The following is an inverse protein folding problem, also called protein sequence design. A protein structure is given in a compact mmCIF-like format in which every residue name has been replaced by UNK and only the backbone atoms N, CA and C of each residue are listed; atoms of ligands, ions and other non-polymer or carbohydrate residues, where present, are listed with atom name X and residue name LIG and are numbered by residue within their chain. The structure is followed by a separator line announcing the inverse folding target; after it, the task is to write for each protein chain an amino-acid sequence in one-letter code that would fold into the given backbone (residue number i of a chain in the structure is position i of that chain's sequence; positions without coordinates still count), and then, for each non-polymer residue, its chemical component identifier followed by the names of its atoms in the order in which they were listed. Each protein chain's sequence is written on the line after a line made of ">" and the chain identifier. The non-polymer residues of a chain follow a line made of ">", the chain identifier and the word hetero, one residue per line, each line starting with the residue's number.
data_IF_874002434567
#
_entry.id   IF_874002434567
#
_cell.length_a   1.000
_cell.length_b   1.000
_cell.length_c   1.000
_cell.angle_alpha   90.00
_cell.angle_beta   90.00
_cell.angle_gamma   90.00
#
_symmetry.space_group_name_H-M   'P 1'
#
loop_
_entity.id
_entity.type
_entity.pdbx_description
1 polymer ?
#
# COMPACT_ATOMS: atom_id res chain seq x y z
N UNK A 1 6.51 -16.39 2.65
CA UNK A 1 7.63 -15.00 2.15
C UNK A 1 8.58 -15.13 3.55
N UNK A 2 10.38 -14.82 2.46
CA UNK A 2 11.21 -14.43 3.96
C UNK A 2 10.96 -13.34 4.73
N UNK A 3 11.82 -13.26 5.77
CA UNK A 3 11.41 -11.94 6.93
C UNK A 3 11.84 -11.03 6.06
N UNK A 4 12.77 -10.79 5.36
CA UNK A 4 13.19 -9.69 4.27
C UNK A 4 12.38 -9.12 3.63
N UNK A 5 11.49 -9.83 2.86
CA UNK A 5 10.35 -9.41 2.06
C UNK A 5 9.47 -9.07 2.64
N UNK A 6 9.15 -9.34 3.89
CA UNK A 6 7.77 -8.95 4.63
C UNK A 6 8.20 -7.60 5.38
N UNK A 7 9.41 -7.30 5.43
CA UNK A 7 9.87 -5.78 6.19
C UNK A 7 9.58 -4.81 4.96
N UNK A 8 9.75 -5.63 4.09
CA UNK A 8 10.03 -4.35 2.49
C UNK A 8 8.52 -4.16 2.38
N UNK A 9 7.49 -4.69 3.00
CA UNK A 9 6.12 -5.13 2.72
C UNK A 9 5.50 -4.18 4.10
N UNK A 10 6.42 -3.31 4.77
CA UNK A 10 5.97 -2.87 6.17
C UNK A 10 6.11 -1.91 6.27
N UNK A 11 5.58 -0.78 6.23
CA UNK A 11 6.57 0.65 6.20
C UNK A 11 6.83 0.87 7.91
N UNK A 12 8.09 1.77 8.24
CA UNK A 12 8.02 2.10 9.62
C UNK A 12 7.46 2.34 10.59
N UNK A 13 5.89 3.34 9.62
CA UNK A 13 4.96 3.72 10.33
C UNK A 13 3.98 2.25 11.13
N UNK A 14 4.06 1.07 10.44
CA UNK A 14 3.25 0.13 10.54
C UNK A 14 2.20 0.26 9.72
N UNK A 15 2.12 1.31 8.50
CA UNK A 15 1.02 1.57 7.33
C UNK A 15 1.84 0.16 6.36
N UNK A 16 0.86 -0.48 5.83
CA UNK A 16 0.87 -1.37 5.17
C UNK A 16 1.55 -1.44 3.78
N UNK A 17 2.61 -0.96 3.02
CA UNK A 17 2.95 -0.78 1.70
C UNK A 17 1.99 -1.83 1.19
N UNK A 18 1.98 -2.81 1.31
CA UNK A 18 1.59 -4.04 0.31
C UNK A 18 -0.09 -3.69 -0.12
N UNK A 19 -0.69 -2.95 0.84
CA UNK A 19 -1.79 -2.49 0.47
C UNK A 19 -1.75 -1.18 0.05
N UNK A 20 -1.03 -0.60 -0.83
CA UNK A 20 -0.92 0.68 -1.25
C UNK A 20 -0.96 0.60 -2.49
N UNK A 21 -1.42 1.96 -3.21
CA UNK A 21 -1.85 1.61 -4.81
C UNK A 21 -0.83 1.89 -5.37
N UNK A 22 0.52 2.80 -4.98
CA UNK A 22 1.46 2.99 -5.55
C UNK A 22 2.53 2.05 -5.13
N UNK A 23 2.15 0.59 -4.57
CA UNK A 23 2.92 -0.51 -4.58
C UNK A 23 3.32 -1.84 -5.17
N UNK A 24 4.57 -1.50 -5.75
CA UNK A 24 5.15 -2.40 -7.06
C UNK A 24 4.96 -3.67 -6.24
N UNK A 25 4.02 -5.48 -6.65
CA UNK A 25 3.65 -6.12 -6.46
C UNK A 25 2.98 -6.07 -5.30
N UNK A 26 2.23 -4.96 -4.98
CA UNK A 26 1.49 -5.01 -3.89
C UNK A 26 -0.18 -5.88 -4.38
N UNK A 27 -1.20 -5.95 -3.22
CA UNK A 27 -2.86 -6.67 -3.88
C UNK A 27 -3.14 -5.69 -4.93
N UNK A 28 -3.21 -4.57 -4.75
CA UNK A 28 -4.17 -3.37 -5.69
C UNK A 28 -3.10 -3.53 -6.87
N UNK A 29 -1.78 -3.62 -7.43
CA UNK A 29 -1.23 -3.91 -8.54
C UNK A 29 -0.90 -5.65 -9.32
N UNK A 30 -1.39 -6.54 -8.26
CA UNK A 30 -1.93 -7.93 -8.18
C UNK A 30 -3.19 -7.80 -9.35
N UNK A 31 -4.19 -7.61 -8.43
CA UNK A 31 -5.58 -7.57 -8.96
C UNK A 31 -5.85 -6.93 -10.13
N UNK A 32 -5.26 -5.80 -10.58
CA UNK A 32 -4.79 -4.90 -11.58
C UNK A 32 -4.35 -5.59 -12.47
N UNK A 33 -3.21 -6.32 -12.51
CA UNK A 33 -2.71 -7.17 -13.56
C UNK A 33 -3.89 -8.48 -14.05
N UNK A 34 -4.51 -8.95 -12.77
CA UNK A 34 -5.06 -9.87 -13.35
C UNK A 34 -6.39 -9.56 -13.70
N UNK A 35 -6.86 -8.73 -13.65
CA UNK A 35 -7.98 -7.72 -14.16
C UNK A 35 -7.95 -7.35 -15.63
N UNK A 36 -6.72 -7.43 -16.00
CA UNK A 36 -6.32 -6.33 -17.35
C UNK A 36 -6.18 -7.94 -18.05
N UNK A 37 -5.55 -8.90 -17.60
CA UNK A 37 -5.52 -10.15 -18.39
C UNK A 37 -6.74 -11.02 -18.56
N UNK A 38 -7.56 -10.84 -17.81
CA UNK A 38 -9.37 -11.57 -17.66
C UNK A 38 -9.91 -10.91 -18.92
N UNK A 39 -9.84 -9.51 -19.03
CA UNK A 39 -10.72 -8.77 -19.72
C UNK A 39 -9.67 -8.35 -20.78
N UNK A 40 -8.70 -9.20 -21.41
CA UNK A 40 -8.02 -9.39 -22.62
C UNK A 40 -9.41 -8.90 -23.55
N UNK A 41 -8.85 -8.23 -24.61
CA UNK A 41 -10.05 -8.26 -26.08
C UNK A 41 -11.40 -7.17 -25.74
N UNK A 42 -11.45 -7.05 -23.94
CA UNK A 42 -13.23 -6.67 -23.75
C UNK A 42 -13.47 -5.63 -24.66
N UNK A 43 -12.24 -4.58 -25.18
CA UNK A 43 -12.49 -3.46 -25.93
C UNK A 43 -13.11 -3.64 -27.40
N UNK A 44 -12.61 -5.13 -27.68
CA UNK A 44 -13.34 -5.40 -29.20
C UNK A 44 -15.02 -6.20 -28.70
N UNK A 45 -14.99 -6.32 -28.20
CA UNK A 45 -16.26 -7.13 -27.49
C UNK A 45 -17.47 -5.97 -27.18
N UNK A 46 -16.95 -4.85 -26.88
CA UNK A 46 -17.57 -4.08 -26.61
C UNK A 46 -18.19 -2.97 -27.79
N UNK A 47 -16.99 -3.10 -28.89
CA UNK A 47 -17.15 -2.69 -30.25
C UNK A 47 -17.93 -3.09 -30.89
N UNK A 48 -17.95 -4.29 -30.69
CA UNK A 48 -18.83 -5.56 -31.50
C UNK A 48 -20.71 -5.68 -31.37
N UNK A 49 -20.79 -4.99 -29.52
CA UNK A 49 -22.00 -4.81 -28.61
C UNK A 49 -22.06 -3.57 -27.96
N UNK A 50 -22.10 -2.52 -28.64
CA UNK A 50 -22.17 -1.38 -27.52
C UNK A 50 -22.74 -1.15 -26.43
N UNK A 51 -24.53 -1.40 -26.77
CA UNK A 51 -25.47 -1.39 -25.67
C UNK A 51 -25.80 -2.65 -25.13
N UNK A 52 -24.66 -3.94 -24.77
CA UNK A 52 -24.87 -5.00 -24.08
C UNK A 52 -24.52 -4.75 -22.93
N UNK A 53 -24.01 -3.45 -22.31
CA UNK A 53 -24.03 -3.51 -20.82
C UNK A 53 -24.34 -1.87 -20.39
N UNK A 54 -24.90 -1.35 -19.56
CA UNK A 54 -25.05 -0.25 -18.83
C UNK A 54 -23.87 0.78 -18.99
N UNK A 55 -22.68 0.44 -18.84
CA UNK A 55 -21.39 0.89 -18.48
C UNK A 55 -20.37 0.67 -19.37
N UNK A 56 -21.10 0.71 -21.21
CA UNK A 56 -19.84 0.47 -21.69
C UNK A 56 -18.94 1.54 -21.99
N UNK A 57 -19.55 2.77 -22.07
CA UNK A 57 -19.05 3.86 -22.32
C UNK A 57 -18.34 4.60 -21.13
N UNK A 58 -18.00 4.07 -20.32
CA UNK A 58 -16.77 4.23 -19.19
C UNK A 58 -15.95 2.75 -19.18
N UNK A 59 -16.22 2.05 -19.74
CA UNK A 59 -14.55 1.40 -19.93
C UNK A 59 -13.49 1.37 -20.19
N UNK A 60 -13.29 2.58 -21.26
CA UNK A 60 -11.95 3.14 -21.59
C UNK A 60 -11.49 3.63 -20.21
N UNK A 61 -12.28 4.50 -19.73
CA UNK A 61 -11.83 5.63 -17.99
C UNK A 61 -11.67 4.40 -17.28
N UNK A 62 -12.13 3.10 -16.96
CA UNK A 62 -11.91 2.04 -16.35
C UNK A 62 -10.49 1.83 -16.41
N UNK A 63 -10.59 0.65 -17.56
CA UNK A 63 -8.92 0.38 -18.38
C UNK A 63 -7.85 1.24 -17.82
N UNK A 64 -7.59 2.30 -18.18
CA UNK A 64 -6.69 3.81 -17.95
C UNK A 64 -6.47 4.13 -16.77
N UNK A 65 -7.47 3.13 -15.46
CA UNK A 65 -7.03 3.06 -14.10
C UNK A 65 -6.21 1.90 -13.70
N UNK A 66 -6.75 0.88 -14.88
CA UNK A 66 -6.28 -0.43 -14.09
C UNK A 66 -4.69 -0.44 -14.90
N UNK A 67 -4.72 -0.28 -16.12
CA UNK A 67 -3.12 -0.23 -16.70
C UNK A 67 -1.78 0.78 -15.75
N UNK A 68 -2.67 1.78 -15.19
CA UNK A 68 -1.76 2.82 -14.24
C UNK A 68 -1.67 2.29 -12.95
N UNK A 69 -2.47 1.32 -12.39
CA UNK A 69 -2.59 0.66 -11.07
C UNK A 69 -1.55 -0.83 -11.56
N UNK A 70 -1.56 -1.07 -12.73
CA UNK A 70 -1.04 -2.59 -13.01
C UNK A 70 0.62 -2.04 -13.24
N UNK A 71 1.08 -0.84 -13.51
CA UNK A 71 2.19 -0.81 -14.15
C UNK A 71 3.27 0.85 -13.21
N UNK A 72 2.29 0.47 -11.77
CA UNK A 72 3.40 1.38 -10.57
C UNK A 72 4.26 0.78 -10.17
N UNK A 73 5.82 1.62 -9.71
CA UNK A 73 6.52 1.15 -9.63
C UNK A 73 7.33 1.32 -8.50
N UNK A 74 6.55 1.73 -7.20
CA UNK A 74 7.17 1.66 -5.84
C UNK A 74 7.69 0.52 -5.20
N UNK A 75 8.78 0.79 -4.65
CA UNK A 75 9.16 -0.73 -4.25
C UNK A 75 8.86 -0.53 -2.34
N UNK A 76 8.37 0.35 -2.08
CA UNK A 76 7.85 0.56 -0.31
C UNK A 76 8.43 1.82 0.37
N UNK A 77 8.05 2.08 1.33
CA UNK A 77 8.42 3.17 1.88
C UNK A 77 9.59 3.07 2.73
N UNK A 78 10.70 1.87 2.70
CA UNK A 78 12.34 1.32 3.31
C UNK A 78 12.91 1.71 1.96
N UNK A 79 12.55 1.36 0.74
CA UNK A 79 13.32 1.76 -0.72
C UNK A 79 13.35 3.04 -0.79
N UNK A 80 11.63 3.76 -1.23
CA UNK A 80 11.54 4.50 -1.62
C UNK A 80 10.79 5.66 -1.26
N UNK A 81 10.65 6.86 -1.19
CA UNK A 81 10.00 7.65 -0.43
C UNK A 81 7.92 7.56 0.26
N UNK A 82 7.57 8.12 0.96
CA UNK A 82 5.91 8.25 0.93
C UNK A 82 5.38 9.33 0.57
N UNK A 83 4.28 8.88 -1.12
CA UNK A 83 3.77 9.92 -1.04
C UNK A 83 3.40 11.05 -0.83
N UNK A 84 3.35 11.23 0.72
CA UNK A 84 3.24 12.21 1.21
C UNK A 84 4.89 12.92 1.72
N UNK A 85 4.72 13.79 0.57
CA UNK A 85 6.55 14.31 0.73
C UNK A 85 6.79 14.80 2.15
N UNK A 86 6.20 15.49 2.92
CA UNK A 86 6.82 15.70 4.00
C UNK A 86 6.83 14.92 5.47
N UNK A 87 6.51 13.58 4.94
CA UNK A 87 6.93 12.08 5.84
C UNK A 87 8.37 12.50 6.20
N UNK A 88 8.81 12.55 7.40
CA UNK A 88 9.93 12.43 7.64
C UNK A 88 10.50 10.55 8.43
N UNK A 89 9.56 9.61 7.93
CA UNK A 89 9.56 8.35 9.28
C UNK A 89 10.45 7.55 8.26
N UNK A 90 10.48 7.40 6.83
CA UNK A 90 11.37 6.50 5.95
C UNK A 90 13.19 7.05 6.59
N UNK A 91 13.35 8.20 6.39
CA UNK A 91 14.65 8.76 7.02
C UNK A 91 14.72 8.31 8.33
N UNK A 92 14.18 9.04 9.29
CA UNK A 92 14.11 9.48 10.76
C UNK A 92 14.09 7.57 11.14
N UNK A 93 13.82 6.97 10.83
CA UNK A 93 14.00 5.38 11.01
C UNK A 93 15.59 4.75 10.47
N UNK A 94 16.12 5.20 9.62
CA UNK A 94 17.66 4.57 8.82
C UNK A 94 18.40 5.59 9.54
N UNK A 95 18.22 6.72 9.53
CA UNK A 95 19.11 7.39 10.94
C UNK A 95 19.04 7.17 12.37
N UNK A 96 17.91 6.72 12.78
CA UNK A 96 18.21 6.11 14.70
C UNK A 96 18.50 4.25 14.49
N UNK A 97 18.98 3.79 12.99
CA UNK A 97 19.20 2.35 12.61
C UNK A 97 18.44 1.36 13.56
N UNK A 98 16.71 1.95 13.55
CA UNK A 98 15.43 0.93 13.68
C UNK A 98 14.81 0.64 12.70
N UNK A 99 14.42 -0.64 12.90
CA UNK A 99 13.17 -1.31 11.84
C UNK A 99 11.87 -0.34 11.75
N UNK A 100 11.35 0.30 12.88
CA UNK A 100 10.24 0.88 13.23
C UNK A 100 9.76 1.54 14.60
N UNK A 101 9.39 2.47 14.25
CA UNK A 101 9.05 3.62 15.20
C UNK A 101 8.88 3.04 16.55
N UNK A 102 7.92 1.76 17.36
CA UNK A 102 8.21 1.76 18.18
C UNK A 102 9.71 0.86 18.51
N UNK A 103 10.34 0.85 18.63
CA UNK A 103 12.07 0.86 18.75
C UNK A 103 12.66 2.14 19.14
N UNK A 104 12.03 3.72 18.36
CA UNK A 104 12.37 4.65 19.17
C UNK A 104 12.51 4.58 20.83
N UNK A 105 13.38 5.09 21.04
CA UNK A 105 13.48 5.52 22.44
C UNK A 105 12.01 6.69 22.87
N UNK A 106 11.79 7.62 22.30
CA UNK A 106 11.05 8.41 21.75
C UNK A 106 9.73 8.55 21.23
N UNK A 107 9.18 7.18 21.28
CA UNK A 107 7.87 6.49 20.60
C UNK A 107 7.53 6.31 21.78
N UNK A 108 5.71 7.05 21.48
CA UNK A 108 5.18 7.78 20.54
C UNK A 108 5.83 9.40 20.75
N UNK A 109 6.14 9.97 19.57
CA UNK A 109 6.80 11.32 19.71
C UNK A 109 6.19 12.41 18.70
N UNK A 110 6.10 13.23 18.72
CA UNK A 110 5.70 14.81 17.72
C UNK A 110 6.07 14.67 16.58
N UNK A 111 7.37 14.65 16.56
CA UNK A 111 8.12 14.91 15.13
C UNK A 111 7.87 14.58 13.72
N UNK A 112 6.91 13.30 13.80
CA UNK A 112 6.21 12.96 12.29
C UNK A 112 5.28 13.64 11.58
N UNK A 113 4.85 15.06 12.50
CA UNK A 113 3.68 15.29 11.84
C UNK A 113 2.30 15.05 11.24
N UNK A 114 2.19 14.18 11.93
CA UNK A 114 0.79 13.47 11.38
C UNK A 114 -0.31 13.76 11.80
N UNK A 115 -1.47 14.15 11.42
CA UNK A 115 -2.63 14.80 12.17
C UNK A 115 -3.30 13.68 13.18
N UNK A 116 -4.03 14.03 13.44
CA UNK A 116 -4.35 13.07 15.24
C UNK A 116 -5.23 11.97 14.20
N UNK A 117 -5.85 11.60 13.20
CA UNK A 117 -6.46 10.46 13.12
C UNK A 117 -5.20 9.44 12.65
N UNK A 118 -3.76 9.95 11.76
CA UNK A 118 -3.06 9.41 11.26
C UNK A 118 -2.34 8.61 12.61
N UNK A 119 -1.74 9.51 13.34
CA UNK A 119 -1.21 9.71 14.33
C UNK A 119 -1.47 8.01 15.68
N UNK A 120 -3.45 8.20 15.65
CA UNK A 120 -3.39 7.08 16.50
C UNK A 120 -3.29 5.92 15.87
N UNK A 121 -3.59 5.67 14.43
CA UNK A 121 -3.76 5.12 13.81
C UNK A 121 -1.89 4.30 13.19
N UNK A 122 -1.06 5.09 13.39
CA UNK A 122 0.65 4.33 13.82
C UNK A 122 0.91 4.13 15.14
N UNK A 123 0.39 4.82 15.94
CA UNK A 123 0.26 4.46 17.43
C UNK A 123 -0.15 2.95 17.51
N UNK A 124 -1.30 2.82 16.93
CA UNK A 124 -1.70 1.27 16.88
C UNK A 124 -1.13 0.25 16.38
N UNK A 125 -0.81 0.76 15.11
CA UNK A 125 -0.23 -0.28 14.40
C UNK A 125 1.42 -0.64 14.91
N UNK A 126 2.06 0.42 15.42
CA UNK A 126 3.51 0.10 15.44
C UNK A 126 3.09 -0.72 17.10
N UNK A 127 2.13 -0.39 17.68
CA UNK A 127 2.06 -1.41 19.28
C UNK A 127 1.77 -2.60 18.94
N UNK A 128 1.06 -2.87 18.14
CA UNK A 128 0.50 -4.16 17.02
C UNK A 128 1.96 -5.22 16.98
N UNK A 129 2.71 -4.27 15.95
CA UNK A 129 3.71 -4.74 15.36
C UNK A 129 4.61 -5.77 16.53
N UNK A 130 5.10 -4.58 17.40
CA UNK A 130 5.54 -5.15 18.73
C UNK A 130 4.74 -6.20 19.47
N UNK A 131 3.75 -6.43 19.54
CA UNK A 131 3.04 -7.35 20.34
C UNK A 131 3.16 -9.05 19.67
N UNK A 132 2.73 -8.54 18.51
CA UNK A 132 2.84 -9.45 17.62
C UNK A 132 3.55 -10.31 16.20
N UNK A 133 4.68 -9.53 16.11
CA UNK A 133 5.88 -9.62 15.18
C UNK A 133 5.25 -9.27 13.88
N UNK A 134 6.18 -9.19 13.05
CA UNK A 134 6.25 -8.86 11.45
C UNK A 134 4.74 -9.59 10.89
N UNK A 135 4.87 -10.82 10.88
CA UNK A 135 4.41 -12.34 10.11
C UNK A 135 3.16 -12.19 10.40
N UNK A 136 3.36 -11.99 11.70
CA UNK A 136 1.19 -12.21 12.00
C UNK A 136 0.86 -11.26 12.45
N UNK A 137 1.31 -9.83 12.13
CA UNK A 137 0.77 -8.80 11.69
C UNK A 137 0.46 -8.34 10.38
N UNK A 138 1.52 -8.88 9.61
CA UNK A 138 0.91 -8.71 7.92
C UNK A 138 0.12 -9.55 7.92
N UNK A 139 -0.32 -11.04 7.96
CA UNK A 139 -1.33 -11.64 8.03
C UNK A 139 -2.48 -11.46 8.54
N UNK A 140 -2.73 -10.52 9.77
CA UNK A 140 -3.70 -9.71 9.71
C UNK A 140 -4.51 -9.01 9.02
N UNK A 141 -3.58 -7.68 8.80
CA UNK A 141 -3.63 -6.68 7.67
C UNK A 141 -3.94 -6.62 6.15
N UNK A 142 -3.06 -7.54 5.91
CA UNK A 142 -3.09 -7.68 4.22
C UNK A 142 -4.58 -7.87 3.50
N UNK A 143 -5.80 -7.98 4.40
CA UNK A 143 -7.14 -7.77 4.02
C UNK A 143 -7.66 -7.20 4.15
N UNK A 144 -7.08 -6.19 4.74
CA UNK A 144 -7.70 -4.68 5.04
C UNK A 144 -7.72 -3.59 4.65
N UNK A 145 -8.81 -2.79 4.09
CA UNK A 145 -8.89 -1.78 3.54
C UNK A 145 -7.54 -0.41 3.88
N UNK A 146 -6.49 -0.09 2.54
CA UNK A 146 -5.82 0.60 3.14
C UNK A 146 -6.06 1.95 3.79
N UNK A 147 -7.16 2.71 2.92
CA UNK A 147 -7.40 3.60 3.17
C UNK A 147 -8.73 4.23 4.50
N UNK A 148 -9.20 2.92 4.71
CA UNK A 148 -10.26 3.14 5.79
C UNK A 148 -9.49 2.87 6.95
N UNK A 149 -8.60 1.87 6.73
CA UNK A 149 -8.05 1.43 8.38
C UNK A 149 -6.51 1.91 8.90
#
# INVERSE_FOLDING_TARGET
>A
MDNNNLLRLIAPCGRLCYTCDAMKDGVINQAAKKLLYVLCSYDSFLQSAPDSRPISGKYSAFKEVLEYLADVKCNGCREDHCMNKNCIVPECTKNQNIQFCYECKGFPCDKTGFPDDLREKWIRKNKKIKAIGIEKYFDEEKNLPHYAS
#
